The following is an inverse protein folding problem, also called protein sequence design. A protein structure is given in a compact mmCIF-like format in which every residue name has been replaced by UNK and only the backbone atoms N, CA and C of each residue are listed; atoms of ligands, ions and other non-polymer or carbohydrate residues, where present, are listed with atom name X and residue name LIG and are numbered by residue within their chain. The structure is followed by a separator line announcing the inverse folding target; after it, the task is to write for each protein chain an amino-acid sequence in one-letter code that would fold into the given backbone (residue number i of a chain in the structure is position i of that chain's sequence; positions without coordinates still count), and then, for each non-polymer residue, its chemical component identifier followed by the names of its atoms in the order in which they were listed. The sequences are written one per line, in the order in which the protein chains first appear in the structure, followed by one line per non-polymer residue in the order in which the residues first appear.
data_IF_005476149324
#
_entry.id   IF_005476149324
#
_cell.length_a   1.000
_cell.length_b   1.000
_cell.length_c   1.000
_cell.angle_alpha   90.00
_cell.angle_beta   90.00
_cell.angle_gamma   90.00
#
_symmetry.space_group_name_H-M   'P 1'
#
loop_
_entity.id
_entity.type
_entity.pdbx_description
1 polymer ?
#
# COMPACT_ATOMS: atom_id res chain seq x y z
N UNK A 1 -4.22 -30.00 6.35
CA UNK A 1 -4.23 -28.88 5.78
C UNK A 1 -2.78 -28.00 4.93
N UNK A 2 -2.66 -28.12 3.53
CA UNK A 2 -1.80 -27.23 3.42
C UNK A 2 -1.92 -25.75 3.58
N UNK A 3 -1.36 -25.13 4.91
CA UNK A 3 -1.51 -23.86 4.46
C UNK A 3 -1.03 -23.29 3.42
N UNK A 4 -1.67 -22.73 2.50
CA UNK A 4 -1.37 -21.96 1.71
C UNK A 4 -0.46 -20.57 1.60
N UNK A 5 0.56 -20.48 1.54
CA UNK A 5 1.17 -19.00 1.42
C UNK A 5 0.68 -18.12 0.87
N UNK A 6 -0.25 -16.96 1.79
CA UNK A 6 -0.51 -15.88 1.75
C UNK A 6 0.34 -15.30 0.59
N UNK A 7 -0.53 -14.33 -0.38
CA UNK A 7 -0.25 -13.91 -1.66
C UNK A 7 1.02 -12.85 -1.38
N UNK A 8 1.62 -12.67 -1.44
CA UNK A 8 2.80 -11.93 -1.27
C UNK A 8 2.32 -10.12 -1.85
N UNK A 9 1.55 -10.14 -2.66
CA UNK A 9 0.80 -9.09 -3.30
C UNK A 9 -0.49 -9.02 -3.10
N UNK A 10 -0.91 -7.85 -2.56
CA UNK A 10 -2.14 -6.81 -2.72
C UNK A 10 -2.44 -6.31 -3.79
N UNK A 11 -3.37 -6.41 -4.15
CA UNK A 11 -4.06 -5.07 -5.52
C UNK A 11 -4.63 -4.01 -4.81
N UNK A 12 -3.91 -2.99 -5.21
CA UNK A 12 -4.36 -1.18 -4.86
C UNK A 12 -5.15 -1.13 -5.06
N UNK A 13 -6.63 -0.86 -4.99
CA UNK A 13 -7.99 -0.09 -6.02
C UNK A 13 -8.11 1.41 -5.48
N UNK A 14 -6.93 1.68 -5.45
CA UNK A 14 -7.36 3.54 -5.21
C UNK A 14 -7.45 3.77 -6.92
N UNK A 15 -7.57 2.94 -7.66
CA UNK A 15 -7.52 3.11 -8.98
C UNK A 15 -8.83 3.04 -9.79
N UNK A 16 -9.56 2.55 -8.87
CA UNK A 16 -11.00 2.47 -9.18
C UNK A 16 -11.92 3.81 -8.39
N UNK A 17 -11.29 4.47 -8.00
CA UNK A 17 -11.55 6.24 -7.66
C UNK A 17 -11.82 6.83 -8.58
N UNK A 18 -13.00 6.95 -9.92
CA UNK A 18 -13.46 7.01 -10.80
C UNK A 18 -13.48 9.33 -10.56
N UNK A 19 -13.11 9.93 -9.45
CA UNK A 19 -12.51 11.44 -9.26
C UNK A 19 -11.08 11.23 -9.30
N UNK A 20 -10.64 10.49 -8.89
CA UNK A 20 -8.96 10.34 -9.21
C UNK A 20 -8.15 10.24 -10.02
N UNK A 21 -8.84 9.42 -11.26
CA UNK A 21 -8.37 8.47 -11.86
C UNK A 21 -9.36 8.23 -12.86
N UNK A 22 -8.73 8.00 -14.18
CA UNK A 22 -9.47 7.58 -15.45
C UNK A 22 -11.12 6.35 -15.23
N UNK A 23 -11.86 6.59 -15.36
CA UNK A 23 -12.76 5.70 -15.05
C UNK A 23 -12.53 4.69 -15.61
N UNK A 24 -12.75 3.02 -15.59
CA UNK A 24 -12.52 1.69 -15.72
C UNK A 24 -13.82 1.47 -15.68
N UNK A 25 -14.30 0.71 -17.53
CA UNK A 25 -15.68 -0.20 -17.05
C UNK A 25 -15.68 -1.02 -16.19
N UNK A 26 -17.06 -1.80 -15.56
CA UNK A 26 -17.10 -2.39 -15.34
C UNK A 26 -16.66 -3.80 -15.37
N UNK A 27 -16.74 -3.89 -16.58
CA UNK A 27 -16.59 -5.72 -17.53
C UNK A 27 -14.79 -5.67 -17.57
N UNK A 28 -13.92 -4.23 -17.69
CA UNK A 28 -12.87 -4.35 -17.76
C UNK A 28 -11.99 -4.84 -16.09
N UNK A 29 -12.86 -4.24 -15.23
CA UNK A 29 -12.43 -4.46 -13.51
C UNK A 29 -12.51 -5.94 -13.61
N UNK A 30 -13.33 -6.67 -14.16
CA UNK A 30 -14.00 -8.22 -13.71
C UNK A 30 -12.89 -9.08 -14.57
N UNK A 31 -12.62 -8.46 -16.23
CA UNK A 31 -11.64 -9.51 -16.38
C UNK A 31 -10.51 -8.89 -15.99
N UNK A 32 -10.43 -8.04 -14.91
CA UNK A 32 -8.76 -7.68 -14.49
C UNK A 32 -8.47 -8.90 -13.14
N UNK A 33 -9.78 -8.78 -12.45
CA UNK A 33 -9.88 -9.68 -11.50
C UNK A 33 -9.83 -10.93 -11.61
N UNK A 34 -10.46 -11.78 -12.57
CA UNK A 34 -10.38 -13.13 -12.54
C UNK A 34 -8.74 -13.33 -13.25
N UNK A 35 -8.02 -12.18 -13.91
CA UNK A 35 -6.21 -12.70 -14.21
C UNK A 35 -5.84 -12.48 -12.69
N UNK A 36 -6.63 -11.69 -12.07
CA UNK A 36 -5.83 -11.68 -10.33
C UNK A 36 -5.58 -12.95 -9.56
N UNK A 37 -7.42 -13.50 -9.79
CA UNK A 37 -7.35 -14.44 -9.31
C UNK A 37 -7.05 -15.93 -9.80
N UNK A 38 -6.94 -16.08 -11.04
CA UNK A 38 -5.85 -17.12 -11.94
C UNK A 38 -4.35 -17.21 -11.97
N UNK A 39 -3.87 -15.65 -11.46
CA UNK A 39 -2.65 -16.29 -10.55
C UNK A 39 -2.09 -15.93 -9.69
N UNK A 40 -3.27 -16.46 -8.75
CA UNK A 40 -3.18 -16.69 -7.19
C UNK A 40 -3.27 -15.97 -6.45
N UNK A 41 -3.89 -14.31 -6.89
CA UNK A 41 -3.38 -13.20 -5.63
C UNK A 41 -5.32 -12.97 -5.64
N UNK A 42 -5.44 -12.90 -3.99
CA UNK A 42 -6.68 -12.75 -3.54
C UNK A 42 -7.32 -11.86 -2.56
N UNK A 43 -5.85 -11.23 -2.71
CA UNK A 43 -5.91 -9.83 -1.59
C UNK A 43 -6.13 -8.58 -2.45
N UNK A 44 -7.35 -7.76 -1.96
CA UNK A 44 -7.67 -6.35 -2.37
C UNK A 44 -7.90 -5.79 -1.52
N UNK A 45 -7.00 -4.27 -1.13
CA UNK A 45 -6.70 -3.16 -1.11
C UNK A 45 -7.78 -2.19 -1.37
N UNK A 46 -8.80 -1.28 -0.44
CA UNK A 46 -9.64 -0.56 -1.20
C UNK A 46 -10.06 0.57 0.01
N UNK A 47 -10.53 1.78 0.37
CA UNK A 47 -11.22 2.18 1.32
C UNK A 47 -12.38 2.95 1.05
N UNK A 48 -12.85 3.22 1.84
CA UNK A 48 -14.75 4.11 2.21
C UNK A 48 -14.56 5.46 1.52
N UNK A 49 -13.07 5.94 1.17
CA UNK A 49 -13.16 6.88 0.19
C UNK A 49 -13.10 7.10 -1.18
N UNK A 50 -12.47 5.75 -1.56
CA UNK A 50 -12.20 5.13 -3.02
C UNK A 50 -13.61 5.55 -4.08
N UNK A 51 -14.04 6.65 -3.88
CA UNK A 51 -15.47 6.24 -4.61
C UNK A 51 -16.27 5.05 -4.75
N UNK A 52 -15.99 4.31 -5.93
CA UNK A 52 -16.87 3.16 -5.99
C UNK A 52 -16.23 1.82 -5.76
N UNK A 53 -15.12 1.83 -5.35
CA UNK A 53 -14.26 0.99 -4.88
C UNK A 53 -15.08 -0.53 -4.13
N UNK A 54 -15.33 -0.26 -3.10
CA UNK A 54 -15.71 -0.75 -2.39
C UNK A 54 -17.22 -1.22 -2.98
N UNK A 55 -17.77 -0.58 -3.84
CA UNK A 55 -19.07 -1.14 -4.10
C UNK A 55 -18.98 -2.37 -5.09
N UNK A 56 -18.06 -1.73 -6.04
CA UNK A 56 -17.65 -2.65 -7.14
C UNK A 56 -16.76 -4.28 -6.80
N UNK A 57 -15.82 -4.22 -5.63
CA UNK A 57 -15.46 -5.23 -5.12
C UNK A 57 -16.42 -5.71 -4.31
N UNK A 58 -17.69 -5.49 -3.82
CA UNK A 58 -18.27 -6.23 -3.48
C UNK A 58 -19.35 -7.34 -4.34
N UNK A 59 -19.56 -6.61 -4.88
CA UNK A 59 -20.21 -7.25 -6.58
C UNK A 59 -19.33 -8.22 -6.96
N UNK A 60 -18.69 -7.93 -7.71
CA UNK A 60 -17.52 -8.75 -8.27
C UNK A 60 -16.69 -9.72 -7.33
N UNK A 61 -16.32 -10.17 -6.17
CA UNK A 61 -15.88 -10.53 -4.97
C UNK A 61 -16.89 -11.49 -4.10
N UNK A 62 -18.27 -11.22 -4.55
CA UNK A 62 -19.35 -11.93 -3.52
C UNK A 62 -19.01 -13.13 -3.61
N UNK A 63 -19.05 -13.75 -2.48
CA UNK A 63 -18.72 -15.13 -2.38
C UNK A 63 -17.76 -16.27 -2.42
N UNK A 64 -16.53 -15.10 -2.99
CA UNK A 64 -15.33 -15.71 -3.00
C UNK A 64 -14.45 -15.42 -1.82
N UNK A 65 -13.76 -16.44 -1.41
CA UNK A 65 -12.28 -16.42 -0.61
C UNK A 65 -11.65 -15.23 -0.47
N UNK A 66 -11.83 -14.42 -0.91
CA UNK A 66 -10.79 -13.22 -1.31
C UNK A 66 -10.77 -12.50 0.33
N UNK A 67 -9.55 -12.50 0.38
CA UNK A 67 -9.33 -10.76 1.80
C UNK A 67 -9.21 -9.77 0.70
N UNK A 68 -10.35 -8.92 2.05
CA UNK A 68 -10.29 -7.47 1.14
C UNK A 68 -10.13 -6.45 2.64
N UNK A 69 -8.91 -5.82 2.46
CA UNK A 69 -8.55 -4.54 3.21
C UNK A 69 -9.47 -2.89 2.95
N UNK A 70 -9.71 -3.04 3.84
CA UNK A 70 -10.22 -1.65 3.44
C UNK A 70 -10.20 -0.42 4.60
N UNK A 71 -10.24 0.66 4.53
CA UNK A 71 -10.24 1.68 5.40
C UNK A 71 -10.75 2.88 5.77
N UNK A 72 -11.17 3.09 7.31
CA UNK A 72 -12.13 3.99 7.44
C UNK A 72 -11.63 5.61 7.98
N UNK A 73 -11.61 7.01 6.53
CA UNK A 73 -11.09 7.89 6.82
C UNK A 73 -11.69 8.83 8.21
N UNK A 74 -10.75 9.47 8.18
CA UNK A 74 -11.09 10.54 9.65
C UNK A 74 -10.52 12.01 9.75
N UNK A 75 -10.51 12.64 8.77
CA UNK A 75 -9.62 13.68 8.22
C UNK A 75 -9.23 14.85 9.61
N UNK A 76 -10.41 15.66 9.93
CA UNK A 76 -10.46 16.37 10.88
C UNK A 76 -11.30 16.69 11.65
N UNK A 77 -12.06 15.70 12.07
CA UNK A 77 -13.19 15.14 12.98
C UNK A 77 -12.69 14.30 13.87
N UNK A 78 -12.76 14.80 15.04
CA UNK A 78 -12.86 13.48 16.13
C UNK A 78 -13.92 12.69 16.23
N UNK A 79 -14.03 11.30 15.44
CA UNK A 79 -15.02 10.75 15.06
C UNK A 79 -16.06 9.91 16.73
N UNK A 80 -17.59 10.30 16.53
CA UNK A 80 -17.93 9.41 18.02
C UNK A 80 -18.11 8.45 17.96
N UNK A 81 -18.26 6.91 18.48
CA UNK A 81 -18.41 5.51 18.39
C UNK A 81 -19.46 5.47 17.25
N UNK A 82 -19.99 6.22 17.44
CA UNK A 82 -21.77 5.47 16.65
C UNK A 82 -21.60 5.64 14.92
N UNK A 83 -20.53 7.24 14.84
CA UNK A 83 -19.91 7.38 13.72
C UNK A 83 -18.64 6.80 13.27
N UNK A 84 -18.07 6.17 13.60
CA UNK A 84 -17.00 5.13 13.82
C UNK A 84 -17.97 3.69 13.08
N UNK A 85 -19.17 3.48 14.31
CA UNK A 85 -19.79 2.18 13.71
C UNK A 85 -20.44 2.25 12.39
N UNK A 86 -21.05 3.20 12.10
CA UNK A 86 -21.86 3.77 10.83
C UNK A 86 -21.01 3.74 9.65
N UNK A 87 -19.91 3.71 9.89
CA UNK A 87 -19.00 3.84 8.34
C UNK A 87 -18.44 2.22 8.31
N UNK A 88 -18.29 1.24 9.48
CA UNK A 88 -17.51 0.34 9.19
C UNK A 88 -19.23 -0.24 8.59
N UNK A 89 -20.35 -0.26 9.54
CA UNK A 89 -21.97 -0.74 8.49
C UNK A 89 -21.82 -0.25 7.04
N UNK A 90 -21.64 1.17 6.24
CA UNK A 90 -21.19 1.48 5.14
C UNK A 90 -20.45 0.22 4.78
N UNK A 91 -18.95 -0.27 5.01
CA UNK A 91 -18.13 -0.46 4.10
C UNK A 91 -18.47 -2.24 4.09
N UNK A 92 -19.28 -2.68 5.02
CA UNK A 92 -20.30 -4.39 5.27
C UNK A 92 -21.12 -4.41 3.79
N UNK A 93 -22.32 -3.39 3.56
CA UNK A 93 -23.06 -3.39 3.02
C UNK A 93 -22.19 -3.23 1.41
N UNK A 94 -20.92 -2.17 1.43
CA UNK A 94 -20.59 -1.80 -0.37
C UNK A 94 -20.04 -3.20 -0.48
N UNK A 95 -19.38 -4.07 0.46
CA UNK A 95 -18.62 -4.98 0.04
C UNK A 95 -19.17 -6.42 0.23
N UNK A 96 -20.61 -5.95 0.39
CA UNK A 96 -21.48 -7.44 0.42
C UNK A 96 -21.02 -8.84 1.44
N UNK A 97 -20.17 -7.81 2.82
CA UNK A 97 -19.81 -9.10 3.54
C UNK A 97 -20.64 -9.07 5.12
N UNK A 98 -20.57 -10.17 5.68
CA UNK A 98 -21.29 -9.84 7.00
C UNK A 98 -19.87 -9.56 7.72
N UNK A 99 -18.87 -10.25 7.80
CA UNK A 99 -17.42 -9.11 8.08
C UNK A 99 -16.26 -8.82 7.73
N UNK A 100 -15.08 -7.37 8.04
CA UNK A 100 -14.32 -7.05 6.90
C UNK A 100 -13.06 -7.99 7.68
N UNK A 101 -12.29 -8.22 6.73
CA UNK A 101 -11.09 -9.10 6.82
C UNK A 101 -10.02 -7.96 7.66
N UNK A 102 -9.99 -7.09 7.27
CA UNK A 102 -9.18 -5.96 7.54
C UNK A 102 -9.84 -4.80 7.76
N UNK A 103 -9.92 -3.89 9.03
CA UNK A 103 -10.27 -1.78 8.48
C UNK A 103 -8.79 -1.73 9.49
N UNK A 104 -8.81 -0.84 8.14
CA UNK A 104 -7.37 0.55 8.67
C UNK A 104 -7.73 2.01 8.76
N UNK A 105 -7.40 2.70 9.95
CA UNK A 105 -7.81 3.74 10.05
C UNK A 105 -6.96 4.54 9.10
N UNK A 106 -7.37 5.69 8.13
CA UNK A 106 -6.93 5.75 6.90
C UNK A 106 -6.44 6.98 7.85
N UNK A 107 -5.26 7.72 7.60
CA UNK A 107 -4.88 8.80 7.58
C UNK A 107 -4.33 9.16 9.13
N UNK A 108 -3.27 9.44 9.35
CA UNK A 108 -2.54 10.56 10.40
C UNK A 108 -3.68 11.47 11.03
N UNK A 109 -4.68 11.81 11.97
CA UNK A 109 -5.40 12.69 12.07
C UNK A 109 -4.84 13.03 13.65
N UNK A 110 -4.26 13.99 14.09
CA UNK A 110 -3.54 14.65 15.25
C UNK A 110 -4.51 14.74 16.47
N UNK A 111 -5.58 15.11 15.80
CA UNK A 111 -6.75 15.45 17.18
C UNK A 111 -7.53 13.99 17.05
N UNK A 112 -7.07 13.09 17.12
CA UNK A 112 -8.05 12.12 17.30
C UNK A 112 -7.88 11.64 18.81
N UNK A 113 -9.29 11.51 19.27
CA UNK A 113 -9.75 10.80 20.41
C UNK A 113 -9.08 9.19 20.69
N UNK A 114 -7.96 8.68 20.82
CA UNK A 114 -7.33 7.11 20.91
C UNK A 114 -8.19 6.51 21.85
N UNK A 115 -9.14 6.84 23.01
CA UNK A 115 -9.42 5.92 24.06
C UNK A 115 -10.91 5.72 23.22
N UNK A 116 -11.52 6.71 22.64
CA UNK A 116 -12.97 6.87 22.18
C UNK A 116 -13.02 5.85 21.18
N UNK A 117 -12.27 6.54 20.17
CA UNK A 117 -11.76 5.96 18.67
C UNK A 117 -11.40 4.07 18.94
N UNK A 118 -10.43 3.64 19.74
CA UNK A 118 -10.38 2.30 19.27
C UNK A 118 -11.41 1.58 20.34
N UNK A 119 -11.48 2.51 21.47
CA UNK A 119 -13.19 1.12 22.14
C UNK A 119 -14.08 0.88 21.31
N UNK A 120 -14.10 1.68 20.22
CA UNK A 120 -14.68 1.56 19.39
C UNK A 120 -14.75 0.42 18.39
N UNK A 121 -13.33 0.53 18.07
CA UNK A 121 -12.77 -0.68 17.10
C UNK A 121 -13.12 -1.89 17.73
N UNK A 122 -12.54 -1.46 19.28
CA UNK A 122 -12.43 -3.14 19.98
C UNK A 122 -13.90 -3.85 20.21
N UNK A 123 -14.74 -2.79 20.55
CA UNK A 123 -16.30 -3.59 20.69
C UNK A 123 -17.09 -4.00 18.49
N UNK A 124 -16.58 -3.57 17.51
CA UNK A 124 -16.72 -4.00 16.26
C UNK A 124 -15.64 -5.30 16.35
N UNK A 125 -14.57 -5.78 16.92
CA UNK A 125 -13.43 -7.00 16.83
C UNK A 125 -14.61 -8.00 17.78
N UNK A 126 -14.88 -7.52 18.47
CA UNK A 126 -15.59 -8.37 20.22
C UNK A 126 -16.76 -9.03 18.89
N UNK A 127 -17.70 -8.14 18.35
CA UNK A 127 -19.01 -8.67 17.13
C UNK A 127 -18.89 -8.85 15.94
N UNK A 128 -17.46 -9.37 15.76
CA UNK A 128 -17.11 -10.04 15.15
C UNK A 128 -17.28 -9.31 13.76
N UNK A 129 -17.54 -8.03 13.48
CA UNK A 129 -17.92 -7.09 12.54
C UNK A 129 -16.81 -6.96 11.72
N UNK A 130 -15.32 -6.94 12.45
CA UNK A 130 -14.03 -7.02 11.77
C UNK A 130 -12.92 -7.70 12.25
N UNK A 131 -12.36 -8.00 11.41
CA UNK A 131 -11.04 -9.69 12.21
C UNK A 131 -9.94 -9.15 12.53
N UNK A 132 -9.33 -7.72 11.63
CA UNK A 132 -8.64 -7.29 11.99
C UNK A 132 -8.40 -5.57 11.97
N UNK A 133 -7.80 -4.95 13.09
CA UNK A 133 -7.78 -3.54 13.02
C UNK A 133 -6.10 -3.11 12.50
N UNK A 134 -5.96 -2.31 12.08
CA UNK A 134 -4.59 -1.63 11.19
C UNK A 134 -5.01 -0.36 11.23
N UNK A 135 -3.42 0.40 11.12
CA UNK A 135 -3.41 1.57 10.70
C UNK A 135 -2.94 2.08 8.93
N UNK A 136 -2.93 3.45 8.96
CA UNK A 136 -2.33 3.94 7.53
C UNK A 136 -1.67 5.11 7.74
N UNK A 137 -0.52 5.46 7.37
CA UNK A 137 0.10 6.50 7.80
C UNK A 137 0.06 7.03 9.16
N UNK A 138 0.33 6.27 10.18
CA UNK A 138 0.52 6.78 11.60
C UNK A 138 2.00 6.79 11.84
N UNK A 139 2.75 8.04 12.33
CA UNK A 139 3.81 8.08 12.58
C UNK A 139 4.22 7.19 13.89
N UNK A 140 5.57 7.42 14.16
CA UNK A 140 6.09 6.30 15.29
C UNK A 140 5.04 6.53 16.91
N UNK A 141 5.11 7.67 17.28
CA UNK A 141 4.70 8.30 18.10
C UNK A 141 2.98 7.83 18.24
N UNK A 142 2.10 8.31 17.37
CA UNK A 142 0.61 7.86 16.91
C UNK A 142 0.26 6.29 17.24
N UNK A 143 1.61 5.41 16.50
CA UNK A 143 1.30 4.03 16.72
C UNK A 143 1.80 2.88 17.67
N UNK A 144 2.77 4.18 18.86
CA UNK A 144 2.92 3.98 20.23
C UNK A 144 1.96 4.40 20.89
N UNK A 145 0.83 4.94 20.53
CA UNK A 145 0.00 5.47 21.55
C UNK A 145 -1.33 4.45 20.99
N UNK A 146 -1.53 4.20 20.22
CA UNK A 146 -2.20 3.62 19.41
C UNK A 146 -2.66 1.88 20.33
N UNK A 147 -1.28 1.76 19.95
CA UNK A 147 -0.95 -0.21 20.78
C UNK A 147 -1.46 -0.28 22.22
N UNK A 148 -1.36 1.23 23.04
CA UNK A 148 -2.27 1.26 24.61
C UNK A 148 -3.22 1.07 24.50
N UNK A 149 -3.62 0.85 23.93
CA UNK A 149 -5.59 0.85 23.53
C UNK A 149 -6.02 -0.79 22.51
N UNK A 150 -5.20 -0.63 21.57
CA UNK A 150 -5.78 -1.53 20.64
C UNK A 150 -4.47 -2.58 20.44
N UNK A 151 -4.71 -4.08 20.02
CA UNK A 151 -4.20 -4.56 18.88
C UNK A 151 -4.04 -4.22 17.74
N UNK A 152 -2.79 -3.87 17.10
CA UNK A 152 -2.78 -3.29 15.95
C UNK A 152 -1.70 -4.64 14.92
N UNK A 153 -2.74 -5.03 14.22
CA UNK A 153 -1.65 -6.09 13.04
C UNK A 153 -1.11 -5.70 11.82
N UNK A 154 -1.86 -4.44 11.41
CA UNK A 154 -1.42 -3.51 9.83
C UNK A 154 -0.49 -2.55 10.18
N UNK A 155 0.29 -2.19 9.37
CA UNK A 155 0.54 -0.81 9.32
C UNK A 155 0.76 -0.63 7.62
N UNK A 156 0.20 0.20 7.19
CA UNK A 156 -0.16 0.45 5.66
C UNK A 156 0.80 1.86 5.48
N UNK A 157 2.16 1.88 4.90
CA UNK A 157 3.12 2.73 4.53
C UNK A 157 3.24 3.24 3.18
N UNK A 158 3.95 4.01 2.90
CA UNK A 158 4.81 4.53 1.48
C UNK A 158 6.53 3.91 2.03
N UNK A 159 6.39 3.32 0.98
CA UNK A 159 7.93 2.41 1.21
C UNK A 159 8.48 2.16 -0.25
N UNK A 160 9.30 2.87 -0.80
CA UNK A 160 10.00 2.28 -2.13
C UNK A 160 11.76 3.04 -1.85
N UNK A 161 12.37 2.37 -2.95
CA UNK A 161 13.49 2.84 -2.62
C UNK A 161 14.14 4.57 -2.96
N UNK A 162 13.26 5.11 -3.36
CA UNK A 162 13.11 6.67 -3.31
C UNK A 162 13.00 6.99 -1.15
N UNK A 163 11.79 6.56 -0.86
CA UNK A 163 11.19 6.91 0.27
C UNK A 163 11.24 5.85 1.23
N UNK A 164 12.57 5.99 1.95
CA UNK A 164 12.50 5.04 3.14
C UNK A 164 12.26 4.89 4.49
N UNK A 165 12.00 6.37 4.90
CA UNK A 165 11.69 6.34 5.85
C UNK A 165 11.10 6.38 7.40
N UNK A 166 10.54 5.00 6.58
CA UNK A 166 9.65 3.97 7.55
C UNK A 166 11.01 2.86 8.36
N UNK A 167 12.22 2.82 7.85
CA UNK A 167 13.28 2.60 8.54
C UNK A 167 14.07 2.69 9.34
N UNK A 168 13.61 4.54 9.94
CA UNK A 168 14.12 5.44 11.15
C UNK A 168 13.56 4.58 12.37
N UNK A 169 12.67 4.63 12.48
CA UNK A 169 11.67 4.24 14.32
C UNK A 169 10.46 2.97 13.90
N UNK A 170 10.00 3.41 13.02
CA UNK A 170 8.36 2.42 13.05
C UNK A 170 9.22 1.03 12.52
N UNK A 171 10.13 0.76 11.50
CA UNK A 171 9.90 -0.48 10.98
C UNK A 171 10.32 -1.21 12.26
N UNK A 172 11.34 -0.83 13.24
CA UNK A 172 11.59 -1.66 14.19
C UNK A 172 10.58 -1.89 15.82
N UNK A 173 9.44 -0.63 15.57
CA UNK A 173 8.73 -0.78 15.93
C UNK A 173 7.54 -1.43 15.69
N UNK A 174 7.34 -1.77 14.27
CA UNK A 174 6.37 -2.80 13.94
C UNK A 174 6.69 -4.34 14.00
N UNK A 175 8.23 -4.10 14.03
CA UNK A 175 9.04 -5.67 14.37
C UNK A 175 9.24 -6.20 16.09
N UNK A 176 8.87 -5.16 16.71
CA UNK A 176 8.62 -5.92 18.40
C UNK A 176 7.26 -5.87 18.55
N UNK A 177 5.98 -5.44 17.78
CA UNK A 177 4.61 -5.50 17.71
C UNK A 177 4.38 -6.85 16.97
N UNK A 178 5.07 -7.13 16.77
CA UNK A 178 4.46 -8.43 15.31
C UNK A 178 4.03 -7.70 14.20
N UNK A 179 3.15 -6.31 14.42
CA UNK A 179 2.92 -5.45 13.06
C UNK A 179 3.07 -5.49 11.43
N UNK A 180 2.60 -6.51 10.68
CA UNK A 180 2.91 -6.10 9.52
C UNK A 180 2.99 -5.43 8.61
N UNK A 181 4.41 -5.07 8.07
CA UNK A 181 3.96 -3.59 6.97
C UNK A 181 3.70 -4.01 5.94
N UNK A 182 3.09 -3.15 5.47
CA UNK A 182 2.04 -3.29 4.33
C UNK A 182 2.59 -2.10 2.91
N UNK A 183 3.65 -1.98 2.81
CA UNK A 183 4.10 -1.14 1.65
C UNK A 183 3.05 -0.87 0.32
N UNK A 184 2.56 0.88 0.56
CA UNK A 184 2.10 1.10 -0.74
C UNK A 184 2.89 1.97 -1.54
N UNK A 185 2.89 2.27 -2.70
CA UNK A 185 3.62 2.95 -3.47
C UNK A 185 5.31 2.19 -4.12
N UNK A 186 5.15 1.16 -3.82
CA UNK A 186 6.42 0.60 -3.58
C UNK A 186 7.46 0.75 -5.59
N UNK A 187 6.55 1.23 -6.03
CA UNK A 187 7.02 1.38 -7.13
C UNK A 187 7.78 3.31 -7.72
N UNK A 188 7.20 3.94 -6.44
CA UNK A 188 7.02 5.32 -7.13
C UNK A 188 6.22 6.21 -7.51
N UNK A 189 4.55 5.52 -7.62
CA UNK A 189 3.33 5.83 -8.84
C UNK A 189 3.96 5.15 -9.95
N UNK A 190 4.90 4.05 -10.02
CA UNK A 190 5.34 3.45 -11.73
C UNK A 190 6.63 4.25 -11.86
N UNK A 191 7.47 5.14 -11.51
CA UNK A 191 8.82 5.80 -11.56
C UNK A 191 9.47 4.67 -11.66
N UNK A 192 9.71 3.92 -11.17
CA UNK A 192 10.67 3.07 -11.28
C UNK A 192 10.54 1.86 -12.07
N UNK A 193 10.45 2.42 -13.09
CA UNK A 193 10.75 1.54 -14.71
C UNK A 193 11.13 1.36 -15.99
N UNK A 194 11.40 0.72 -16.22
CA UNK A 194 12.33 1.00 -17.59
C UNK A 194 11.48 1.81 -18.62
N UNK A 195 10.03 2.41 -18.75
CA UNK A 195 10.25 3.26 -19.20
C UNK A 195 10.50 5.13 -18.68
N UNK A 196 10.75 4.98 -17.70
CA UNK A 196 11.24 6.35 -17.19
C UNK A 196 13.17 6.30 -17.59
N UNK A 197 13.48 4.98 -17.53
CA UNK A 197 15.28 5.51 -18.06
C UNK A 197 15.52 6.40 -19.34
N UNK A 198 16.53 6.76 -19.13
CA UNK A 198 16.80 7.94 -20.05
C UNK A 198 16.59 9.41 -20.15
N UNK A 199 15.19 9.66 -19.49
CA UNK A 199 13.99 10.20 -19.85
C UNK A 199 14.66 11.70 -18.82
N UNK A 200 14.80 12.43 -19.66
CA UNK A 200 15.75 13.95 -18.73
C UNK A 200 14.73 14.92 -17.76
N UNK A 201 13.92 14.24 -17.68
CA UNK A 201 12.72 15.37 -16.87
C UNK A 201 11.67 14.67 -16.34
N UNK A 202 10.98 14.76 -15.23
CA UNK A 202 9.56 13.85 -15.10
C UNK A 202 9.16 14.32 -15.73
N UNK A 203 7.75 13.32 -15.90
CA UNK A 203 6.75 13.81 -17.20
C UNK A 203 5.94 14.91 -15.90
N UNK A 204 5.71 16.05 -16.97
CA UNK A 204 4.68 16.76 -16.75
C UNK A 204 3.25 16.80 -15.97
N UNK A 205 3.57 17.53 -14.51
CA UNK A 205 1.99 17.01 -13.84
C UNK A 205 1.02 17.35 -14.68
N UNK A 206 0.31 15.20 -14.56
CA UNK A 206 -1.04 15.54 -15.59
C UNK A 206 -1.99 15.93 -14.16
N UNK A 207 -2.98 15.73 -15.06
CA UNK A 207 -4.25 15.85 -13.75
C UNK A 207 -4.56 14.54 -12.73
N UNK A 208 -3.77 13.34 -13.37
CA UNK A 208 -4.03 12.61 -11.95
C UNK A 208 -3.13 12.68 -10.93
N UNK A 209 -3.50 12.16 -9.65
CA UNK A 209 -3.08 12.28 -8.30
C UNK A 209 -1.98 11.20 -8.16
N UNK A 210 -1.22 10.41 -9.27
CA UNK A 210 0.15 9.84 -9.66
C UNK A 210 0.87 11.16 -9.66
N UNK A 211 0.77 12.04 -10.53
CA UNK A 211 1.43 13.40 -10.59
C UNK A 211 1.85 13.88 -9.60
N UNK A 212 0.79 14.36 -9.28
CA UNK A 212 0.73 15.21 -7.68
C UNK A 212 1.63 14.42 -6.53
N UNK A 213 1.61 13.42 -6.01
CA UNK A 213 2.09 12.74 -5.21
C UNK A 213 3.47 12.31 -5.47
N UNK A 214 3.82 11.57 -6.22
CA UNK A 214 4.58 10.88 -6.69
C UNK A 214 5.89 11.87 -6.98
N UNK A 215 5.44 13.00 -7.69
CA UNK A 215 6.26 14.34 -8.17
C UNK A 215 7.09 14.71 -6.84
N UNK A 216 6.08 15.33 -5.74
CA UNK A 216 5.93 15.84 -4.74
C UNK A 216 6.99 14.91 -3.95
N UNK A 217 6.75 13.95 -3.69
CA UNK A 217 8.09 12.88 -3.50
C UNK A 217 9.20 12.83 -3.79
N UNK A 218 9.36 12.68 -5.38
CA UNK A 218 10.92 12.92 -6.27
C UNK A 218 11.41 13.88 -5.68
N UNK A 219 11.00 14.74 -5.65
CA UNK A 219 11.21 16.44 -5.83
C UNK A 219 11.58 16.58 -4.62
N UNK A 220 11.16 15.95 -2.64
CA UNK A 220 11.79 16.46 -1.06
C UNK A 220 12.51 14.96 -1.42
N UNK A 221 13.37 14.26 -1.99
CA UNK A 221 14.33 13.83 -2.12
C UNK A 221 14.98 13.92 -3.08
N UNK A 222 15.73 14.90 -3.64
CA UNK A 222 16.68 15.33 -4.13
C UNK A 222 16.28 15.78 -5.62
N UNK A 223 15.19 15.20 -6.27
CA UNK A 223 14.71 15.24 -7.44
C UNK A 223 14.98 14.28 -8.03
N UNK A 224 14.77 14.84 -9.80
CA UNK A 224 14.56 13.76 -10.88
C UNK A 224 16.38 12.90 -11.18
N UNK A 225 17.32 14.02 -10.87
CA UNK A 225 18.70 13.42 -11.07
C UNK A 225 19.30 12.15 -10.43
N UNK A 226 18.68 12.02 -8.76
CA UNK A 226 19.11 11.17 -8.42
C UNK A 226 18.61 9.79 -8.96
N UNK A 227 17.31 10.32 -8.97
CA UNK A 227 15.97 8.86 -9.44
C UNK A 227 16.44 8.21 -11.17
N UNK A 228 17.35 8.89 -11.64
CA UNK A 228 17.93 8.27 -12.95
C UNK A 228 19.17 7.54 -12.75
N UNK A 229 19.67 7.92 -11.58
CA UNK A 229 20.93 7.13 -10.84
C UNK A 229 20.10 5.77 -10.55
N UNK A 230 19.39 5.88 -9.55
CA UNK A 230 19.10 5.00 -8.80
C UNK A 230 18.19 3.77 -10.43
N UNK A 231 17.46 4.22 -11.38
CA UNK A 231 17.28 3.50 -12.45
C UNK A 231 17.92 3.00 -13.08
N UNK A 232 19.41 3.92 -13.14
CA UNK A 232 20.51 2.33 -13.78
C UNK A 232 21.04 1.46 -13.26
N UNK A 233 21.48 1.99 -11.82
CA UNK A 233 21.45 0.92 -10.54
C UNK A 233 20.75 -0.33 -11.07
N UNK A 234 19.26 -0.23 -11.08
CA UNK A 234 18.19 -1.23 -11.03
C UNK A 234 18.46 -1.62 -12.31
N UNK A 235 18.76 -1.43 -13.35
CA UNK A 235 18.95 -1.96 -14.92
C UNK A 235 19.87 -2.88 -15.07
N UNK A 236 21.17 -2.49 -14.36
CA UNK A 236 22.34 -3.53 -13.58
C UNK A 236 22.05 -4.89 -13.18
N UNK A 237 21.16 -4.68 -12.27
CA UNK A 237 20.58 -5.38 -11.41
C UNK A 237 19.74 -6.65 -12.09
N UNK A 238 18.26 -5.71 -12.48
CA UNK A 238 17.63 -6.32 -13.33
C UNK A 238 17.90 -7.25 -14.76
N UNK A 239 19.28 -6.95 -15.14
CA UNK A 239 19.99 -7.93 -16.13
C UNK A 239 20.36 -8.70 -15.79
N UNK A 240 21.05 -9.07 -14.46
CA UNK A 240 21.42 -9.98 -13.96
C UNK A 240 20.32 -11.21 -13.81
N UNK A 241 19.10 -10.97 -13.27
CA UNK A 241 17.78 -11.59 -12.62
C UNK A 241 17.30 -11.97 -13.82
N UNK A 242 17.69 -11.55 -15.31
CA UNK A 242 17.00 -10.94 -16.60
C UNK A 242 14.67 -10.70 -16.10
N UNK A 243 15.03 -9.39 -15.50
CA UNK A 243 13.84 -9.10 -14.66
C UNK A 243 13.69 -7.45 -15.41
N UNK A 244 12.67 -7.20 -15.13
CA UNK A 244 12.47 -5.70 -15.55
C UNK A 244 13.11 -4.47 -14.18
N UNK A 245 12.84 -3.46 -14.50
CA UNK A 245 13.48 -2.66 -13.18
C UNK A 245 12.45 -2.32 -12.37
N UNK A 246 11.13 -2.24 -12.42
CA UNK A 246 10.34 -2.77 -11.90
C UNK A 246 9.76 -3.62 -10.55
N UNK A 247 9.90 -5.20 -11.42
CA UNK A 247 10.49 -5.98 -10.50
C UNK A 247 11.34 -6.14 -9.59
N UNK A 248 12.92 -5.83 -9.66
CA UNK A 248 13.59 -5.75 -9.10
C UNK A 248 13.25 -5.01 -8.07
N UNK A 249 12.73 -3.47 -8.21
CA UNK A 249 12.22 -2.55 -6.92
C UNK A 249 11.57 -3.12 -6.26
N UNK A 250 10.23 -3.83 -6.75
CA UNK A 250 9.29 -4.36 -5.96
C UNK A 250 9.43 -5.41 -5.17
N UNK A 251 10.33 -6.18 -5.63
CA UNK A 251 11.45 -7.27 -4.73
C UNK A 251 11.70 -6.88 -3.72
N UNK A 252 12.77 -5.58 -4.05
CA UNK A 252 13.55 -5.25 -3.13
C UNK A 252 12.44 -4.22 -1.59
N UNK A 253 11.25 -4.09 -2.23
CA UNK A 253 10.90 -3.65 -0.76
C UNK A 253 9.90 -4.53 -0.18
N UNK A 254 10.09 -5.88 -0.81
CA UNK A 254 9.18 -6.98 -0.38
C UNK A 254 10.64 -8.15 0.55
N UNK A 255 11.44 -7.95 0.41
CA UNK A 255 12.43 -8.66 0.81
C UNK A 255 12.83 -7.49 2.01
N UNK A 256 12.15 -6.53 2.14
CA UNK A 256 12.88 -5.65 3.59
C UNK A 256 12.20 -6.07 5.03
N UNK A 257 12.36 -5.79 6.32
CA UNK A 257 12.61 -6.98 7.68
C UNK A 257 10.70 -6.16 7.77
N UNK A 258 9.77 -6.88 8.56
CA UNK A 258 8.73 -6.56 8.40
C UNK A 258 7.42 -6.48 7.42
N UNK A 259 8.03 -6.63 6.03
CA UNK A 259 7.37 -6.59 5.38
C UNK A 259 6.36 -7.95 4.64
N UNK A 260 5.41 -8.17 5.23
CA UNK A 260 4.51 -9.45 4.80
C UNK A 260 3.79 -9.07 3.58
N UNK A 261 3.36 -8.18 2.56
CA UNK A 261 2.98 -8.28 1.49
C UNK A 261 3.25 -6.70 0.86
N UNK A 262 3.10 -6.57 -0.49
CA UNK A 262 3.24 -5.15 -1.29
C UNK A 262 1.96 -5.14 -1.81
N UNK A 263 1.57 -3.70 -1.60
CA UNK A 263 0.52 -3.49 -2.54
C UNK A 263 0.98 -2.68 -3.58
N UNK A 264 0.08 -3.40 -4.70
CA UNK A 264 0.53 -2.58 -6.48
C UNK A 264 -0.43 -2.25 -6.59
N UNK A 265 -0.81 -1.05 -7.17
CA UNK A 265 -1.87 -0.38 -7.85
C UNK A 265 -2.96 -1.35 -9.13
N UNK A 266 -4.01 -1.46 -8.99
CA UNK A 266 -4.49 -2.16 -9.73
C UNK A 266 -4.36 -1.54 -11.15
N UNK A 267 -4.24 -2.62 -12.53
CA UNK A 267 -3.84 -2.72 -13.46
C UNK A 267 -5.16 -3.66 -14.26
N UNK A 268 -5.39 -3.29 -15.76
CA UNK A 268 -6.04 -3.94 -16.43
C UNK A 268 -5.05 -5.02 -17.54
N UNK A 269 -3.68 -4.46 -17.48
CA UNK A 269 -2.93 -4.96 -17.98
C UNK A 269 -2.27 -6.54 -17.57
N UNK A 270 -2.51 -7.45 -18.65
CA UNK A 270 -2.61 -8.64 -18.01
C UNK A 270 -0.56 -9.10 -17.84
N UNK A 271 -0.01 -8.37 -19.06
CA UNK A 271 1.54 -8.61 -18.72
C UNK A 271 2.00 -7.76 -17.21
N UNK A 272 1.63 -6.54 -17.14
CA UNK A 272 1.68 -6.28 -16.08
C UNK A 272 1.30 -6.79 -14.81
N UNK A 273 0.35 -6.97 -15.11
CA UNK A 273 0.22 -8.09 -13.68
C UNK A 273 0.76 -9.45 -13.25
N UNK A 274 1.10 -10.05 -14.58
CA UNK A 274 2.16 -11.05 -14.31
C UNK A 274 3.10 -10.72 -14.15
N UNK A 275 3.66 -9.54 -14.44
CA UNK A 275 5.08 -9.27 -13.95
C UNK A 275 5.32 -8.94 -12.70
N UNK A 276 4.13 -8.47 -12.52
CA UNK A 276 4.17 -8.01 -10.89
C UNK A 276 4.62 -9.28 -9.78
N UNK A 277 3.49 -10.48 -10.06
CA UNK A 277 3.36 -11.81 -10.04
C UNK A 277 4.84 -12.35 -9.62
N UNK A 278 5.52 -12.45 -10.92
CA UNK A 278 6.81 -13.14 -10.82
C UNK A 278 7.85 -11.75 -9.90
N UNK A 279 7.81 -10.81 -9.77
CA UNK A 279 8.68 -10.13 -9.12
C UNK A 279 8.54 -10.58 -7.95
N UNK A 280 7.83 -11.14 -7.07
CA UNK A 280 7.64 -11.79 -6.10
C UNK A 280 8.21 -13.22 -6.05
N UNK A 281 8.45 -13.57 -6.64
CA UNK A 281 9.05 -15.46 -6.88
C UNK A 281 10.36 -15.47 -7.58
N UNK A 282 11.29 -14.58 -6.85
CA UNK A 282 12.54 -14.81 -7.15
C UNK A 282 13.20 -13.81 -5.72
N UNK A 283 14.61 -14.04 -5.38
CA UNK A 283 14.85 -13.35 -4.49
C UNK A 283 16.76 -12.62 -4.64
N UNK A 284 16.63 -11.48 -4.19
CA UNK A 284 17.74 -10.46 -4.64
C UNK A 284 19.21 -11.28 -3.72
N UNK A 285 20.11 -11.18 -3.97
CA UNK A 285 21.05 -12.07 -3.16
C UNK A 285 21.64 -10.49 -2.47
N UNK A 286 22.07 -10.92 -1.09
CA UNK A 286 22.73 -9.79 0.13
C UNK A 286 23.12 -8.45 -0.80
N UNK A 287 24.31 -8.79 -1.98
CA UNK A 287 25.25 -7.79 -2.45
C UNK A 287 24.09 -7.16 -3.53
N UNK A 288 23.40 -7.41 -3.81
CA UNK A 288 22.65 -6.46 -4.91
C UNK A 288 21.16 -5.91 -3.63
N UNK A 289 20.90 -6.47 -3.12
CA UNK A 289 20.02 -5.93 -1.60
C UNK A 289 20.53 -4.80 -0.84
N UNK A 290 22.33 -4.53 -0.82
CA UNK A 290 23.27 -3.84 -0.22
C UNK A 290 23.32 -2.64 -1.15
N UNK A 291 23.75 -3.15 -2.22
CA UNK A 291 24.08 -2.35 -3.94
C UNK A 291 22.53 -1.17 -3.97
N UNK A 292 21.68 -1.67 -3.96
CA UNK A 292 20.14 -1.05 -4.07
C UNK A 292 20.30 0.26 -2.82
N UNK A 293 20.63 -0.42 -1.73
CA UNK A 293 20.04 0.22 -0.45
C UNK A 293 21.40 1.31 -0.32
N UNK A 294 22.60 1.03 -0.73
CA UNK A 294 23.43 1.99 -0.86
C UNK A 294 23.29 3.24 -1.82
N UNK A 295 22.78 2.94 -2.66
CA UNK A 295 22.14 3.69 -3.81
C UNK A 295 20.91 4.54 -3.42
N UNK A 296 20.05 4.25 -3.22
CA UNK A 296 18.85 4.74 -2.39
C UNK A 296 19.53 5.59 -0.81
N UNK A 297 20.60 5.58 -0.29
CA UNK A 297 20.89 6.42 0.77
C UNK A 297 21.67 7.69 -0.20
N UNK A 298 21.70 7.81 -1.25
CA UNK A 298 22.10 8.88 -1.87
C UNK A 298 21.35 10.27 -2.04
N UNK A 299 20.18 9.58 -2.26
CA UNK A 299 18.87 10.41 -2.41
C UNK A 299 19.01 11.35 -0.68
N UNK A 300 18.29 12.63 -1.13
CA UNK A 300 18.26 13.34 0.11
C UNK A 300 17.34 12.67 0.97
N UNK A 301 17.76 12.76 2.13
CA UNK A 301 16.51 12.19 3.61
C UNK A 301 15.64 13.25 3.99
N UNK A 302 14.65 12.97 3.74
CA UNK A 302 13.39 13.29 4.23
C UNK A 302 13.77 13.08 6.28
N UNK A 303 13.13 14.51 6.86
CA UNK A 303 13.16 13.79 8.06
C UNK A 303 11.88 13.28 8.62
N UNK A 304 11.60 12.50 9.75
CA UNK A 304 10.56 12.00 9.98
C UNK A 304 10.80 10.64 9.68
N UNK A 305 9.46 9.92 10.59
CA UNK A 305 9.24 8.42 10.08
C UNK A 305 8.48 7.87 9.53
N UNK A 306 7.10 8.78 8.54
CA UNK A 306 6.72 8.45 7.77
C UNK A 306 5.67 9.94 7.28
N UNK A 307 4.95 9.41 5.59
CA UNK A 307 4.62 10.59 4.73
C UNK A 307 4.02 11.95 4.95
N UNK A 308 4.02 12.63 4.44
CA UNK A 308 3.72 14.31 4.44
C UNK A 308 3.39 15.21 3.79
N UNK A 309 3.51 14.38 2.44
CA UNK A 309 3.10 15.20 1.07
C UNK A 309 1.29 15.04 0.85
N UNK A 310 0.72 14.40 1.80
CA UNK A 310 -0.63 14.25 1.57
C UNK A 310 -1.15 14.95 2.34
N UNK A 311 -0.95 16.44 2.24
CA UNK A 311 -1.62 17.51 3.39
C UNK A 311 -1.49 18.66 3.06
#
# INVERSE_FOLDING_TARGET
MNSQEKSSLIVGCWQLDDRSWKRIPETDIARAIDIYLALGITDFDTADIYGRSESVLGRLLKGSDCTILTKAVFFSNIPTPTQIRSKIENSLRNLQRDTLDCVQIHWHNPQLDFASTFTAFAELLEQGKIRKLGVTNFNTPMLEKALQYATISTHQVQYSLIDRRVENSMQNLCLQHNIALLPYGPLAGGFLSDKFRGIASPPSEGSHARGFYYNSMIRAHGGWQPVLEMLDTLAQVAKKYEKTISQVALNWVKQQPGVSAVISGFTQDRQQIQKNVEALSFQLDKDDLQLLSDRSSTLFKQPGDIYSYER
#
